data_IF_440126072369
#
_entry.id   IF_440126072369
#
_cell.length_a   1.000
_cell.length_b   1.000
_cell.length_c   1.000
_cell.angle_alpha   90.00
_cell.angle_beta   90.00
_cell.angle_gamma   90.00
#
_symmetry.space_group_name_H-M   'P 1'
#
loop_
_entity.id
_entity.type
_entity.pdbx_description
1 polymer ?
#
# COMPACT_ATOMS: atom_id res chain seq x y z
N UNK A 1 31.81 -17.06 -34.61
CA UNK A 1 30.37 -16.18 -34.85
C UNK A 1 30.30 -16.18 -33.01
N UNK A 2 30.52 -14.63 -33.26
CA UNK A 2 30.17 -13.73 -31.55
C UNK A 2 28.75 -13.60 -31.94
N UNK A 3 27.64 -14.33 -30.94
CA UNK A 3 26.33 -13.86 -30.78
C UNK A 3 26.19 -12.59 -30.44
N UNK A 4 26.27 -11.06 -30.91
CA UNK A 4 25.45 -9.93 -30.21
C UNK A 4 24.32 -10.16 -30.14
N UNK A 5 24.47 -10.97 -28.88
CA UNK A 5 23.02 -10.84 -27.73
C UNK A 5 23.03 -9.46 -27.17
N UNK A 6 21.75 -8.31 -27.83
CA UNK A 6 22.51 -7.08 -27.02
C UNK A 6 21.97 -6.92 -25.60
N UNK A 7 22.07 -8.24 -24.58
CA UNK A 7 22.54 -7.96 -23.35
C UNK A 7 24.03 -7.93 -22.83
N UNK A 8 24.49 -6.26 -22.81
CA UNK A 8 25.81 -5.86 -22.59
C UNK A 8 26.27 -6.83 -21.58
N UNK A 9 27.44 -7.17 -21.47
CA UNK A 9 28.41 -7.91 -20.45
C UNK A 9 29.03 -7.96 -19.27
N UNK A 10 28.05 -6.72 -18.97
CA UNK A 10 28.93 -5.98 -17.35
C UNK A 10 27.49 -5.56 -16.34
N UNK A 11 26.20 -6.52 -16.62
CA UNK A 11 25.15 -6.60 -15.43
C UNK A 11 25.84 -7.57 -14.34
N UNK A 12 26.09 -6.76 -12.91
CA UNK A 12 26.24 -7.35 -11.73
C UNK A 12 25.14 -7.98 -11.51
N UNK A 13 25.10 -9.22 -10.75
CA UNK A 13 24.58 -9.74 -10.01
C UNK A 13 23.79 -9.23 -9.23
N UNK A 14 24.34 -8.63 -8.41
CA UNK A 14 23.68 -7.45 -7.35
C UNK A 14 22.76 -6.50 -7.82
N UNK A 15 23.06 -6.53 -8.93
CA UNK A 15 22.09 -4.92 -10.01
C UNK A 15 20.52 -6.03 -10.45
N UNK A 16 21.31 -7.07 -10.71
CA UNK A 16 19.61 -7.87 -10.78
C UNK A 16 18.61 -7.77 -10.01
N UNK A 17 19.55 -8.39 -8.84
CA UNK A 17 18.72 -8.69 -7.80
C UNK A 17 18.18 -7.03 -6.99
N UNK A 18 18.85 -5.95 -7.08
CA UNK A 18 17.82 -4.83 -7.38
C UNK A 18 16.60 -4.14 -7.95
N UNK A 19 17.26 -4.38 -9.17
CA UNK A 19 15.99 -4.64 -10.47
C UNK A 19 15.13 -5.62 -9.91
N UNK A 20 14.89 -6.79 -9.66
CA UNK A 20 14.20 -7.52 -9.38
C UNK A 20 13.08 -7.13 -8.15
N UNK A 21 13.83 -6.14 -6.90
CA UNK A 21 13.39 -5.90 -5.92
C UNK A 21 12.08 -4.58 -6.39
N UNK A 22 12.78 -4.03 -6.89
CA UNK A 22 12.09 -2.61 -7.38
C UNK A 22 10.71 -3.26 -8.03
N UNK A 23 11.00 -4.50 -9.12
CA UNK A 23 9.89 -4.84 -9.57
C UNK A 23 8.45 -5.40 -8.61
N UNK A 24 9.11 -6.10 -7.91
CA UNK A 24 8.19 -6.69 -7.07
C UNK A 24 7.56 -5.60 -6.24
N UNK A 25 8.13 -4.56 -5.92
CA UNK A 25 7.64 -3.21 -4.80
C UNK A 25 6.58 -2.96 -5.86
N UNK A 26 6.80 -2.65 -7.08
CA UNK A 26 6.18 -1.78 -8.18
C UNK A 26 4.89 -2.70 -8.40
N UNK A 27 5.24 -4.01 -8.31
CA UNK A 27 4.10 -4.93 -8.81
C UNK A 27 2.97 -4.73 -7.34
N UNK A 28 3.31 -4.81 -6.07
CA UNK A 28 2.38 -3.99 -4.87
C UNK A 28 2.90 -5.19 -3.94
N UNK A 29 3.90 -5.71 -3.62
CA UNK A 29 4.15 -7.20 -3.24
C UNK A 29 4.64 -5.89 -2.04
N UNK A 30 4.67 -6.68 -0.52
CA UNK A 30 4.62 -6.03 0.86
C UNK A 30 6.20 -6.26 1.31
N UNK A 31 5.93 -5.57 2.37
CA UNK A 31 7.58 -5.83 3.14
C UNK A 31 7.81 -6.91 3.59
N UNK A 32 7.13 -7.69 3.88
CA UNK A 32 7.34 -8.91 4.10
C UNK A 32 7.54 -9.92 3.35
N UNK A 33 6.93 -9.68 2.03
CA UNK A 33 7.02 -10.61 1.01
C UNK A 33 8.43 -10.60 0.49
N UNK A 34 8.82 -9.27 0.35
CA UNK A 34 10.15 -9.00 0.31
C UNK A 34 11.35 -9.86 0.66
N UNK A 35 10.53 -9.64 2.28
CA UNK A 35 12.22 -10.09 2.94
C UNK A 35 11.95 -11.72 2.94
N UNK A 36 10.59 -12.53 2.70
CA UNK A 36 10.86 -14.03 1.95
C UNK A 36 11.37 -13.74 0.71
N UNK A 37 11.47 -13.27 0.15
CA UNK A 37 11.48 -13.52 -1.06
C UNK A 37 13.19 -13.01 -1.64
N UNK A 38 13.47 -12.55 -0.73
CA UNK A 38 15.00 -11.74 -1.00
C UNK A 38 16.18 -12.32 0.18
N UNK A 39 15.22 -13.08 1.23
CA UNK A 39 16.24 -13.06 2.79
C UNK A 39 16.37 -12.18 2.87
N UNK A 40 16.05 -10.73 3.53
CA UNK A 40 16.28 -9.88 4.14
C UNK A 40 16.07 -10.25 5.51
N UNK A 41 16.68 -9.67 6.84
CA UNK A 41 16.53 -10.21 8.12
C UNK A 41 16.16 -8.61 8.65
N UNK A 42 16.18 -7.88 8.06
CA UNK A 42 15.56 -6.48 8.63
C UNK A 42 14.92 -5.63 7.16
N UNK A 43 13.66 -5.26 8.28
CA UNK A 43 12.12 -4.34 7.73
C UNK A 43 13.27 -2.99 6.86
N UNK A 44 14.13 -2.41 7.26
CA UNK A 44 14.65 -1.36 6.66
C UNK A 44 15.77 -1.58 5.51
N UNK A 45 15.73 -3.12 5.63
CA UNK A 45 16.32 -3.70 4.07
C UNK A 45 15.20 -3.72 3.09
N UNK A 46 14.06 -4.03 3.08
CA UNK A 46 12.87 -4.19 2.21
C UNK A 46 12.58 -2.71 2.19
N UNK A 47 12.51 -1.80 3.14
CA UNK A 47 11.55 -0.47 3.14
C UNK A 47 12.61 0.25 1.64
N UNK A 48 13.56 0.23 1.52
CA UNK A 48 14.28 1.27 0.44
C UNK A 48 13.27 0.92 -0.80
N UNK A 49 13.01 -0.45 -1.04
CA UNK A 49 12.04 -0.64 -2.40
C UNK A 49 10.98 -0.09 -2.61
N UNK A 50 10.18 -0.18 -0.72
CA UNK A 50 8.75 -0.36 -0.72
C UNK A 50 8.12 0.98 -0.63
N UNK A 51 9.20 1.81 0.29
CA UNK A 51 7.80 3.12 1.05
C UNK A 51 7.35 4.08 -0.03
N UNK A 52 8.24 4.59 -1.23
CA UNK A 52 7.44 4.69 -2.53
C UNK A 52 6.10 4.48 -2.80
N UNK A 53 6.44 3.11 -3.45
CA UNK A 53 5.14 2.38 -3.86
C UNK A 53 3.90 2.10 -3.19
N UNK A 54 4.36 1.75 -2.06
CA UNK A 54 3.73 2.15 -0.64
C UNK A 54 2.23 2.81 -0.31
N UNK A 55 3.13 3.98 -0.13
CA UNK A 55 2.65 5.30 0.17
C UNK A 55 1.44 5.41 -0.65
N UNK A 56 2.02 5.67 -2.39
CA UNK A 56 0.48 6.01 -3.12
C UNK A 56 -0.57 5.14 -3.06
N UNK A 57 -0.12 4.04 -3.08
CA UNK A 57 -1.16 2.53 -3.15
C UNK A 57 -1.95 2.55 -1.90
N UNK A 58 -1.58 2.86 -0.83
CA UNK A 58 -1.85 2.60 0.12
C UNK A 58 -2.49 3.66 0.90
N UNK A 59 -2.29 5.08 0.22
CA UNK A 59 -3.13 6.53 0.65
C UNK A 59 -3.92 5.98 -0.61
N UNK A 60 -4.77 5.81 -1.80
CA UNK A 60 -5.94 6.11 -2.39
C UNK A 60 -6.57 4.79 -1.84
N UNK A 61 -5.87 3.79 -1.45
CA UNK A 61 -6.90 2.87 -0.44
C UNK A 61 -7.22 3.44 0.76
N UNK A 62 -6.38 3.47 1.50
CA UNK A 62 -7.12 4.43 2.87
C UNK A 62 -8.28 5.46 2.29
N UNK A 63 -8.13 6.18 0.96
CA UNK A 63 -9.05 7.40 1.40
C UNK A 63 -10.24 6.77 0.54
N UNK A 64 -10.42 5.36 0.19
CA UNK A 64 -11.60 4.49 -0.56
C UNK A 64 -12.14 3.77 0.47
N UNK A 65 -11.08 3.42 1.80
CA UNK A 65 -11.90 2.95 2.84
C UNK A 65 -12.70 3.67 3.45
N UNK A 66 -11.96 5.26 3.42
CA UNK A 66 -12.59 6.09 4.47
C UNK A 66 -14.37 6.52 3.61
N UNK A 67 -14.18 6.65 2.48
CA UNK A 67 -15.39 6.71 1.27
C UNK A 67 -16.67 6.29 1.23
N UNK A 68 -15.94 4.95 0.80
CA UNK A 68 -16.83 3.42 1.80
C UNK A 68 -17.69 3.42 2.80
N UNK A 69 -16.93 4.16 3.77
CA UNK A 69 -17.39 4.08 5.20
C UNK A 69 -18.64 5.23 5.81
N UNK A 70 -18.15 6.48 4.76
CA UNK A 70 -19.05 7.58 4.87
C UNK A 70 -20.58 7.18 4.22
N UNK A 71 -20.47 6.30 2.74
CA UNK A 71 -21.83 6.02 2.06
C UNK A 71 -22.38 5.22 2.50
N UNK A 72 -21.87 4.59 3.54
CA UNK A 72 -22.61 3.15 4.03
C UNK A 72 -24.17 3.99 4.78
N UNK A 73 -24.88 3.89 4.20
CA UNK A 73 -26.37 4.77 4.39
C UNK A 73 -27.22 3.71 5.69
N UNK A 74 -26.34 2.44 5.14
CA UNK A 74 -27.57 1.79 6.41
C UNK A 74 -26.69 1.52 7.37
N UNK A 75 -26.84 2.15 9.07
CA UNK A 75 -25.68 1.42 9.99
C UNK A 75 -26.03 -0.10 10.61
N UNK A 76 -24.88 -0.32 11.03
CA UNK A 76 -25.20 -1.77 10.69
C UNK A 76 -26.38 -2.28 12.45
N UNK A 77 -26.37 -1.43 13.11
CA UNK A 77 -27.44 -1.04 14.40
C UNK A 77 -28.78 -0.86 13.64
N UNK A 78 -29.40 -1.61 12.32
CA UNK A 78 -30.98 -1.72 12.60
C UNK A 78 -32.20 -1.96 13.30
N UNK A 79 -31.56 -1.80 14.73
CA UNK A 79 -32.48 -2.09 15.79
C UNK A 79 -32.86 -0.56 16.06
N UNK A 80 -34.48 -0.75 15.77
CA UNK A 80 -35.08 0.72 16.30
C UNK A 80 -35.18 -0.08 17.49
N UNK A 81 -34.61 1.48 18.71
CA UNK A 81 -34.57 1.60 20.05
C UNK A 81 -33.11 1.29 20.60
N UNK A 82 -32.12 1.52 19.90
CA UNK A 82 -30.66 1.48 20.53
C UNK A 82 -30.13 2.86 20.31
N UNK A 83 -30.37 3.90 21.23
CA UNK A 83 -29.35 4.82 21.31
C UNK A 83 -30.11 6.38 21.45
N UNK A 84 -29.75 7.47 22.34
CA UNK A 84 -30.41 8.68 22.25
C UNK A 84 -29.92 9.45 21.28
N UNK A 85 -30.81 9.77 20.58
CA UNK A 85 -30.29 11.08 18.93
C UNK A 85 -29.98 11.79 19.78
N UNK A 86 -28.40 12.50 19.55
CA UNK A 86 -27.52 13.38 19.96
C UNK A 86 -28.18 14.44 19.40
N UNK A 87 -29.23 15.60 19.99
CA UNK A 87 -29.50 16.96 20.10
C UNK A 87 -28.70 17.59 19.61
N UNK A 88 -27.90 18.15 18.68
CA UNK A 88 -27.18 19.50 18.15
C UNK A 88 -28.16 20.37 17.74
N UNK A 89 -28.26 21.44 19.22
CA UNK A 89 -28.66 22.70 19.30
C UNK A 89 -27.14 23.27 18.35
N UNK A 90 -27.61 23.72 16.96
CA UNK A 90 -27.47 24.93 16.31
C UNK A 90 -27.87 26.09 17.30
N UNK A 91 -26.89 26.30 18.06
CA UNK A 91 -27.21 28.07 18.75
C UNK A 91 -27.21 29.05 17.19
N UNK A 92 -28.50 29.11 17.03
CA UNK A 92 -28.53 30.74 16.36
C UNK A 92 -27.72 31.61 16.89
N UNK A 93 -26.30 32.50 16.36
CA UNK A 93 -26.39 33.57 16.94
C UNK A 93 -26.76 34.52 15.75
N UNK A 94 -27.45 35.39 16.16
CA UNK A 94 -28.30 36.59 15.72
C UNK A 94 -27.40 38.09 15.66
#
# INVERSE_FOLDING_TARGET
>A
MKINTGLETGKSAHGIRKLAATFSADAGATTHELMAQFGWKTVSQAEIYIRGADRDRLGLQSSNRVADHIENIIPQTLISGAGKIQKNTNKSTI
#
